data_IF_668454868856
#
_entry.id   IF_668454868856
#
_cell.length_a   1.000
_cell.length_b   1.000
_cell.length_c   1.000
_cell.angle_alpha   90.00
_cell.angle_beta   90.00
_cell.angle_gamma   90.00
#
_symmetry.space_group_name_H-M   'P 1'
#
loop_
_entity.id
_entity.type
_entity.pdbx_description
1 polymer ?
#
# COMPACT_ATOMS: atom_id res chain seq x y z
N UNK A 1 1.01 35.96 22.10
CA UNK A 1 1.05 34.73 20.40
C UNK A 1 0.63 33.47 21.01
N UNK A 2 -0.32 33.15 19.82
CA UNK A 2 -0.44 31.84 20.67
C UNK A 2 0.47 30.62 19.65
N UNK A 3 0.50 29.80 20.30
CA UNK A 3 1.97 29.10 19.44
C UNK A 3 1.46 28.03 17.98
N UNK A 4 2.43 28.47 16.96
CA UNK A 4 1.63 27.61 15.95
C UNK A 4 1.78 26.09 16.29
N UNK A 5 0.44 25.07 16.10
CA UNK A 5 0.13 23.71 16.18
C UNK A 5 0.31 23.27 14.58
N UNK A 6 1.59 22.56 14.58
CA UNK A 6 1.64 22.01 13.19
C UNK A 6 0.91 20.39 13.24
N UNK A 7 0.81 19.79 11.96
CA UNK A 7 0.44 18.60 11.96
C UNK A 7 1.16 17.80 12.29
N UNK A 8 2.35 17.74 11.53
CA UNK A 8 3.35 17.11 11.64
C UNK A 8 4.71 17.85 11.57
N UNK A 9 5.47 17.21 12.25
CA UNK A 9 6.87 17.68 12.35
C UNK A 9 7.92 16.43 12.16
N UNK A 10 8.40 16.39 11.29
CA UNK A 10 9.85 15.48 11.29
C UNK A 10 10.82 15.55 12.54
N UNK A 11 11.07 14.37 13.12
CA UNK A 11 11.55 13.70 14.01
C UNK A 11 13.17 13.36 13.55
N UNK A 12 14.27 13.91 13.82
CA UNK A 12 15.45 13.47 13.50
C UNK A 12 16.23 12.74 14.89
N UNK A 13 16.55 11.19 14.70
CA UNK A 13 16.86 10.51 15.46
C UNK A 13 18.39 10.75 15.75
N UNK A 14 19.42 11.62 14.87
CA UNK A 14 20.56 11.95 14.81
C UNK A 14 21.61 10.82 14.11
N UNK A 15 20.75 10.00 13.45
CA UNK A 15 21.96 8.77 12.43
C UNK A 15 21.81 8.71 11.22
N UNK A 16 20.82 10.02 10.50
CA UNK A 16 20.42 9.78 9.26
C UNK A 16 21.47 10.32 8.48
N UNK A 17 22.24 11.03 9.41
CA UNK A 17 23.72 11.97 8.79
C UNK A 17 24.83 10.46 8.64
N UNK A 18 24.67 9.58 9.27
CA UNK A 18 25.45 8.28 9.72
C UNK A 18 25.80 7.01 8.36
N UNK A 19 24.20 7.30 7.93
CA UNK A 19 23.48 6.47 6.71
C UNK A 19 23.96 7.14 5.00
N UNK A 20 23.66 8.63 5.24
CA UNK A 20 23.84 8.96 4.05
C UNK A 20 25.68 9.21 4.25
N UNK A 21 26.03 9.06 5.19
CA UNK A 21 28.09 9.39 4.89
C UNK A 21 27.97 8.12 4.57
N UNK A 22 27.26 6.74 5.08
CA UNK A 22 28.26 5.21 4.61
C UNK A 22 27.75 5.17 3.14
N UNK A 23 26.61 5.90 2.74
CA UNK A 23 26.58 4.92 1.23
C UNK A 23 26.97 6.14 0.47
N UNK A 24 27.79 7.72 0.69
CA UNK A 24 28.74 8.20 -0.14
C UNK A 24 29.61 7.71 -0.08
N UNK A 25 30.48 6.43 0.76
CA UNK A 25 31.82 6.56 1.35
C UNK A 25 32.28 5.04 0.44
N UNK A 26 30.94 4.26 0.60
CA UNK A 26 31.26 3.11 0.11
C UNK A 26 30.59 3.01 -1.76
N UNK A 27 30.01 4.11 -2.14
CA UNK A 27 29.94 4.63 -3.34
C UNK A 27 28.60 3.86 -3.47
N UNK A 28 27.24 3.23 -2.55
CA UNK A 28 25.60 2.81 -2.67
C UNK A 28 25.08 4.23 -2.96
N UNK A 29 24.96 5.21 -3.84
CA UNK A 29 24.37 6.12 -4.37
C UNK A 29 22.97 5.65 -5.67
N UNK A 30 22.86 4.77 -4.97
CA UNK A 30 21.57 4.31 -6.45
C UNK A 30 20.35 3.08 -5.28
N UNK A 31 19.44 2.96 -6.22
CA UNK A 31 18.09 2.52 -5.74
C UNK A 31 18.33 1.20 -5.15
N UNK A 32 19.01 0.49 -5.14
CA UNK A 32 19.82 -0.27 -4.88
C UNK A 32 20.73 -0.56 -3.85
N UNK A 33 21.15 -1.40 -3.01
CA UNK A 33 22.49 -1.67 -2.02
C UNK A 33 21.73 -2.03 -0.28
N UNK A 34 22.93 -1.90 0.23
CA UNK A 34 22.95 -2.70 1.71
C UNK A 34 21.88 -1.65 2.48
N UNK A 35 21.50 -0.27 2.05
CA UNK A 35 20.71 0.66 2.94
C UNK A 35 19.14 -0.10 2.66
N UNK A 36 18.80 -0.25 1.36
CA UNK A 36 17.30 -0.49 0.88
C UNK A 36 17.26 -2.19 1.51
N UNK A 37 18.40 -2.99 1.03
CA UNK A 37 17.54 -4.26 1.61
C UNK A 37 17.99 -3.78 3.46
N UNK A 38 18.24 -3.52 3.73
CA UNK A 38 18.02 -3.39 5.91
C UNK A 38 16.73 -2.35 5.42
N UNK A 39 16.70 -1.50 5.36
CA UNK A 39 15.23 -0.78 5.00
C UNK A 39 14.06 -1.82 4.69
N UNK A 40 13.95 -2.68 4.28
CA UNK A 40 12.83 -3.80 3.91
C UNK A 40 13.11 -4.62 4.90
N UNK A 41 14.18 -5.35 5.28
CA UNK A 41 14.04 -6.11 6.24
C UNK A 41 13.75 -5.72 7.55
N UNK A 42 13.92 -4.71 8.24
CA UNK A 42 13.57 -3.83 9.44
C UNK A 42 12.15 -3.65 8.70
N UNK A 43 11.57 -3.32 7.77
CA UNK A 43 9.91 -3.22 7.55
C UNK A 43 9.20 -4.40 7.82
N UNK A 44 9.97 -5.68 7.49
CA UNK A 44 9.79 -6.94 7.25
C UNK A 44 9.49 -7.42 8.88
N UNK A 45 10.50 -7.45 9.79
CA UNK A 45 10.36 -7.40 10.86
C UNK A 45 9.46 -6.50 11.96
N UNK A 46 9.12 -5.47 11.51
CA UNK A 46 8.34 -4.42 12.17
C UNK A 46 6.73 -5.04 11.87
N UNK A 47 6.19 -5.21 10.79
CA UNK A 47 5.12 -5.57 10.27
C UNK A 47 4.83 -7.10 10.81
N UNK A 48 5.66 -8.09 10.74
CA UNK A 48 5.60 -9.32 10.99
C UNK A 48 4.65 -10.19 10.34
N UNK A 49 4.13 -11.03 10.73
CA UNK A 49 3.30 -11.58 10.01
C UNK A 49 3.47 -12.40 8.90
N UNK A 50 4.69 -13.14 8.59
CA UNK A 50 5.46 -13.72 7.37
C UNK A 50 5.42 -12.90 6.50
N UNK A 51 5.31 -11.59 6.06
CA UNK A 51 5.03 -10.87 5.36
C UNK A 51 6.08 -10.28 4.69
N UNK A 52 6.52 -10.10 3.30
CA UNK A 52 7.72 -9.55 2.75
C UNK A 52 7.64 -8.01 2.27
N UNK A 53 8.30 -7.16 1.99
CA UNK A 53 8.41 -5.86 1.96
C UNK A 53 9.33 -5.50 0.56
N UNK A 54 8.79 -4.04 -0.23
CA UNK A 54 9.30 -4.00 -1.42
C UNK A 54 9.29 -2.51 -1.15
N UNK A 55 10.95 -1.52 -0.74
CA UNK A 55 10.79 -0.27 -1.11
C UNK A 55 10.69 0.38 -2.60
N UNK A 56 9.60 1.18 -2.34
CA UNK A 56 9.41 2.00 -3.25
C UNK A 56 9.46 3.36 -3.47
N UNK A 57 9.61 4.27 -4.37
CA UNK A 57 9.79 5.78 -4.47
C UNK A 57 8.47 6.37 -3.43
N UNK A 58 7.43 6.12 -3.65
CA UNK A 58 6.13 6.88 -3.10
C UNK A 58 4.85 5.91 -2.50
N UNK A 59 3.98 6.00 -1.82
CA UNK A 59 3.04 5.48 -1.44
C UNK A 59 1.72 5.07 -2.50
N UNK A 60 1.90 6.41 -3.85
CA UNK A 60 1.56 5.69 -4.88
C UNK A 60 1.76 5.13 -5.76
N UNK A 61 3.29 4.83 -5.87
CA UNK A 61 3.78 3.85 -6.97
C UNK A 61 3.34 2.35 -6.22
N UNK A 62 3.25 2.12 -4.79
CA UNK A 62 2.89 0.93 -4.08
C UNK A 62 1.31 0.67 -4.41
N UNK A 63 0.11 1.55 -4.27
CA UNK A 63 -1.29 1.77 -4.74
C UNK A 63 -0.36 1.02 -6.65
N UNK A 64 -0.23 1.47 -7.15
CA UNK A 64 -0.09 1.06 -8.46
C UNK A 64 0.42 -0.22 -8.73
N UNK A 65 1.22 -0.59 -8.16
CA UNK A 65 2.01 -1.90 -8.31
C UNK A 65 1.26 -3.00 -7.65
N UNK A 66 0.66 -2.49 -6.49
CA UNK A 66 -0.67 -3.69 -6.27
C UNK A 66 -1.86 -3.65 -7.07
N UNK A 67 -2.54 -2.71 -7.27
CA UNK A 67 -3.60 -2.85 -8.82
C UNK A 67 -2.94 -3.48 -9.56
N UNK A 68 -1.60 -3.48 -10.15
CA UNK A 68 -1.10 -4.01 -11.41
C UNK A 68 -0.95 -5.65 -11.42
N UNK A 69 -0.46 -6.22 -9.73
CA UNK A 69 -0.31 -7.14 -9.06
C UNK A 69 -1.91 -7.89 -8.82
N UNK A 70 -2.77 -7.45 -8.81
CA UNK A 70 -3.96 -7.72 -9.08
C UNK A 70 -4.68 -7.61 -10.48
N UNK A 71 -3.91 -7.42 -11.25
CA UNK A 71 -4.37 -7.76 -12.67
C UNK A 71 -5.29 -6.78 -13.43
N UNK A 72 -5.58 -5.77 -12.12
CA UNK A 72 -6.22 -4.30 -13.17
C UNK A 72 -6.03 -4.36 -14.28
N UNK A 73 -6.71 -4.46 -15.10
CA UNK A 73 -6.54 -3.72 -16.64
C UNK A 73 -7.57 -2.99 -17.11
N UNK A 74 -7.37 -2.28 -18.43
CA UNK A 74 -8.16 -0.98 -18.90
C UNK A 74 -9.48 -1.52 -19.24
N UNK A 75 -10.80 -0.61 -18.26
CA UNK A 75 -11.87 -1.09 -18.28
C UNK A 75 -12.30 -1.84 -17.60
N UNK A 76 -11.66 -2.17 -16.45
CA UNK A 76 -11.69 -2.95 -15.17
C UNK A 76 -12.71 -2.04 -13.89
N UNK A 77 -13.20 -1.76 -12.79
CA UNK A 77 -13.60 -1.31 -11.76
C UNK A 77 -13.27 -1.70 -10.31
N UNK A 78 -12.32 -0.42 -10.07
CA UNK A 78 -11.76 -1.31 -8.58
C UNK A 78 -12.91 0.33 -7.39
N UNK A 79 -13.30 -0.29 -6.05
CA UNK A 79 -13.48 -0.20 -5.50
C UNK A 79 -12.68 0.56 -3.89
N UNK A 80 -13.30 2.20 -4.23
CA UNK A 80 -12.00 2.62 -3.59
C UNK A 80 -13.04 3.71 -2.13
N UNK A 81 -12.23 3.79 -1.32
CA UNK A 81 -12.77 4.72 -0.26
C UNK A 81 -13.21 6.27 -1.01
N UNK A 82 -14.18 7.10 -0.37
CA UNK A 82 -14.20 8.38 -1.21
C UNK A 82 -13.29 9.65 -0.18
N UNK A 83 -13.55 9.25 1.10
CA UNK A 83 -12.67 10.10 1.58
C UNK A 83 -11.05 9.67 2.26
N UNK A 84 -10.46 9.92 1.22
CA UNK A 84 -9.31 9.95 1.06
C UNK A 84 -8.06 10.89 0.51
N UNK A 85 -6.70 10.70 0.54
CA UNK A 85 -6.10 11.47 -0.48
C UNK A 85 -6.27 10.98 -1.79
N UNK A 86 -5.70 11.60 -2.77
CA UNK A 86 -5.95 11.66 -4.09
C UNK A 86 -4.86 9.66 -4.73
N UNK A 87 -3.85 9.61 -3.86
CA UNK A 87 -2.84 8.73 -4.49
C UNK A 87 -3.46 7.71 -4.21
N UNK A 88 -4.70 7.24 -3.55
CA UNK A 88 -5.33 6.12 -3.73
C UNK A 88 -6.72 5.50 -4.58
N UNK A 89 -6.93 6.83 -5.29
CA UNK A 89 -7.67 6.96 -6.40
C UNK A 89 -6.97 6.97 -8.01
N UNK A 90 -6.26 7.89 -8.13
CA UNK A 90 -5.11 8.17 -9.18
C UNK A 90 -4.79 6.89 -10.21
N UNK A 91 -4.00 5.93 -8.76
CA UNK A 91 -3.71 4.74 -9.61
C UNK A 91 -4.32 4.12 -10.34
N UNK A 92 -5.78 3.91 -10.08
CA UNK A 92 -6.62 3.16 -10.72
C UNK A 92 -6.92 3.63 -12.22
N UNK A 93 -7.36 5.05 -12.08
CA UNK A 93 -6.74 5.36 -13.78
C UNK A 93 -5.71 5.56 -14.36
N UNK A 94 -4.52 5.34 -13.68
CA UNK A 94 -3.25 4.84 -14.45
C UNK A 94 -3.35 3.64 -15.16
N UNK A 95 -3.89 3.09 -14.87
CA UNK A 95 -4.11 1.55 -15.56
C UNK A 95 -5.51 1.42 -16.75
N UNK A 96 -6.18 2.69 -16.64
CA UNK A 96 -7.11 2.58 -17.65
C UNK A 96 -8.40 2.04 -17.16
N UNK A 97 -8.66 1.67 -15.37
CA UNK A 97 -9.34 1.14 -14.83
C UNK A 97 -10.42 2.41 -14.18
N UNK A 98 -11.80 2.50 -14.17
CA UNK A 98 -12.32 3.48 -13.11
C UNK A 98 -12.17 3.03 -11.77
N UNK A 99 -12.00 3.89 -11.00
CA UNK A 99 -12.42 4.43 -9.67
C UNK A 99 -14.14 4.56 -9.31
N UNK A 100 -14.58 3.17 -8.41
CA UNK A 100 -15.96 3.44 -7.82
C UNK A 100 -15.54 3.83 -6.31
N UNK A 101 -16.31 5.40 -6.29
CA UNK A 101 -15.95 5.52 -5.03
C UNK A 101 -17.23 4.94 -3.89
N UNK A 102 -16.89 4.54 -2.70
CA UNK A 102 -17.58 4.34 -1.50
C UNK A 102 -17.75 5.36 -0.34
N UNK A 103 -18.56 5.46 0.25
CA UNK A 103 -18.18 6.04 1.09
C UNK A 103 -18.16 6.00 2.24
N UNK A 104 -17.82 6.95 3.39
CA UNK A 104 -17.36 6.59 4.88
C UNK A 104 -18.43 6.36 5.67
N UNK A 105 -18.52 4.81 6.43
CA UNK A 105 -19.34 5.11 8.00
C UNK A 105 -18.63 6.01 9.14
N UNK A 106 -19.38 6.23 9.93
CA UNK A 106 -20.08 7.76 10.91
C UNK A 106 -18.79 7.32 11.96
N UNK A 107 -18.59 6.15 12.24
CA UNK A 107 -17.21 5.94 13.55
C UNK A 107 -16.08 6.25 13.35
N UNK A 108 -15.61 5.52 12.21
CA UNK A 108 -14.15 5.75 12.18
C UNK A 108 -13.64 6.62 10.59
N UNK A 109 -14.64 7.33 9.94
CA UNK A 109 -14.88 8.04 8.96
C UNK A 109 -13.79 7.21 7.78
N UNK A 110 -13.81 6.33 7.71
CA UNK A 110 -13.30 4.99 6.99
C UNK A 110 -14.29 4.49 5.75
N UNK A 111 -13.56 3.38 4.80
CA UNK A 111 -14.90 3.01 4.36
C UNK A 111 -16.35 2.07 4.91
N UNK A 112 -17.31 2.62 4.08
CA UNK A 112 -18.58 1.66 5.04
C UNK A 112 -18.74 0.45 4.87
N UNK A 113 -18.65 -0.51 5.66
CA UNK A 113 -18.71 -1.95 4.65
C UNK A 113 -19.94 -2.63 3.88
N UNK A 114 -21.21 -1.75 4.09
CA UNK A 114 -22.54 -1.38 4.27
C UNK A 114 -22.54 -1.02 2.70
N UNK A 115 -22.26 0.15 2.28
CA UNK A 115 -22.01 0.66 1.32
C UNK A 115 -21.16 -0.09 0.39
N UNK A 116 -20.11 -0.43 0.61
CA UNK A 116 -18.98 -1.26 0.01
C UNK A 116 -19.86 -2.83 -0.79
N UNK A 117 -20.52 -3.51 0.25
CA UNK A 117 -21.40 -4.47 -0.49
C UNK A 117 -22.61 -4.10 -1.48
N UNK A 118 -22.98 -3.27 -1.06
CA UNK A 118 -23.79 -2.63 -1.83
C UNK A 118 -23.25 -2.21 -3.63
N UNK A 119 -22.64 -1.57 -2.92
CA UNK A 119 -21.93 -1.21 -4.30
C UNK A 119 -21.12 -2.11 -5.19
N UNK A 120 -20.73 -3.54 -4.21
CA UNK A 120 -20.37 -4.50 -5.55
C UNK A 120 -21.35 -4.96 -6.26
N UNK A 121 -22.32 -5.20 -5.36
CA UNK A 121 -24.22 -5.71 -5.71
C UNK A 121 -24.37 -4.89 -7.38
N UNK A 122 -24.29 -3.76 -7.19
CA UNK A 122 -24.97 -2.31 -8.19
C UNK A 122 -23.70 -2.69 -9.26
N UNK A 123 -22.34 -2.87 -9.56
CA UNK A 123 -21.51 -3.06 -10.22
C UNK A 123 -21.88 -4.51 -10.86
N UNK A 124 -22.42 -5.39 -10.22
CA UNK A 124 -22.13 -6.95 -10.57
C UNK A 124 -23.33 -6.88 -11.71
N UNK A 125 -24.96 -6.08 -11.53
CA UNK A 125 -26.02 -6.30 -11.70
C UNK A 125 -25.84 -5.34 -13.32
N UNK A 126 -24.65 -3.98 -12.99
CA UNK A 126 -24.84 -2.82 -14.17
C UNK A 126 -24.04 -3.32 -15.02
N UNK A 127 -22.98 -4.09 -14.90
CA UNK A 127 -22.06 -4.20 -15.77
C UNK A 127 -21.53 -5.79 -16.12
N UNK A 128 -22.42 -6.46 -15.40
CA UNK A 128 -22.02 -8.20 -15.56
C UNK A 128 -20.63 -8.59 -14.92
N UNK A 129 -19.94 -7.52 -14.27
CA UNK A 129 -18.70 -7.81 -13.92
C UNK A 129 -18.62 -7.90 -12.44
N UNK A 130 -17.68 -8.47 -11.90
CA UNK A 130 -17.34 -8.18 -10.23
C UNK A 130 -16.08 -7.21 -10.53
N UNK A 131 -16.13 -5.92 -9.63
CA UNK A 131 -14.75 -5.22 -9.38
C UNK A 131 -13.43 -6.11 -8.81
N UNK A 132 -12.46 -5.27 -9.35
CA UNK A 132 -11.13 -5.95 -9.62
C UNK A 132 -10.18 -6.27 -8.21
N UNK A 133 -10.47 -4.76 -7.58
CA UNK A 133 -9.77 -4.89 -6.17
C UNK A 133 -10.75 -3.88 -5.07
N UNK A 134 -10.57 -4.18 -4.12
CA UNK A 134 -11.05 -3.13 -3.14
C UNK A 134 -10.14 -2.36 -2.75
N UNK A 135 -9.86 -0.60 -2.11
CA UNK A 135 -8.81 -0.31 -1.82
C UNK A 135 -9.47 0.47 -0.52
N UNK A 136 -9.36 0.26 1.22
CA UNK A 136 -9.80 0.79 1.79
C UNK A 136 -8.65 1.66 2.80
N UNK A 137 -8.94 2.25 3.54
CA UNK A 137 -7.61 3.60 3.33
C UNK A 137 -7.94 3.37 5.18
N UNK A 138 -6.93 3.73 6.06
CA UNK A 138 -6.52 4.13 7.05
C UNK A 138 -6.53 4.83 7.53
N UNK A 139 -7.64 6.28 7.04
CA UNK A 139 -7.43 7.51 7.44
C UNK A 139 -7.22 8.12 8.75
N UNK A 140 -6.14 8.79 8.19
CA UNK A 140 -5.28 9.74 9.77
C UNK A 140 -4.57 8.45 10.84
N UNK A 141 -4.39 7.14 10.21
CA UNK A 141 -4.09 5.86 10.88
C UNK A 141 -5.13 5.29 12.23
N UNK A 142 -6.23 5.87 11.78
CA UNK A 142 -7.84 4.70 12.19
C UNK A 142 -7.91 3.47 11.53
N UNK A 143 -8.01 2.63 12.13
CA UNK A 143 -8.26 1.10 11.79
C UNK A 143 -9.72 1.33 11.09
N UNK A 144 -9.54 0.76 9.66
CA UNK A 144 -11.50 0.63 8.72
C UNK A 144 -12.16 -0.61 9.59
N UNK A 145 -13.31 -0.85 9.09
CA UNK A 145 -14.23 -1.90 10.07
C UNK A 145 -13.66 -3.14 9.41
N UNK A 146 -12.51 -3.90 9.72
CA UNK A 146 -11.46 -4.48 9.31
C UNK A 146 -12.16 -5.95 8.84
N UNK A 147 -12.68 -6.33 9.92
CA UNK A 147 -13.51 -8.09 9.92
C UNK A 147 -14.42 -7.72 8.74
N UNK A 148 -15.49 -7.10 9.14
CA UNK A 148 -16.45 -6.38 7.94
C UNK A 148 -16.28 -6.19 6.78
N UNK A 149 -15.32 -5.10 6.03
CA UNK A 149 -14.64 -5.20 4.94
C UNK A 149 -13.96 -6.62 4.75
N UNK A 150 -13.19 -7.86 5.72
CA UNK A 150 -12.60 -8.45 4.51
C UNK A 150 -13.79 -9.61 4.79
N UNK A 151 -14.58 -9.57 5.11
CA UNK A 151 -15.87 -10.38 5.45
C UNK A 151 -16.79 -10.32 3.97
N UNK A 152 -16.86 -8.96 3.47
CA UNK A 152 -17.43 -8.99 2.03
C UNK A 152 -16.75 -9.00 1.04
N UNK A 153 -15.37 -8.66 0.82
CA UNK A 153 -13.84 -9.29 0.20
C UNK A 153 -14.53 -10.46 -0.11
N UNK A 154 -14.56 -11.33 1.01
CA UNK A 154 -14.00 -12.98 0.77
C UNK A 154 -15.05 -13.49 0.09
N UNK A 155 -16.36 -12.63 0.02
CA UNK A 155 -17.58 -13.56 0.07
C UNK A 155 -17.97 -13.10 -1.48
N UNK A 156 -17.07 -12.35 -2.35
CA UNK A 156 -17.20 -11.92 -3.46
C UNK A 156 -15.60 -12.09 -4.24
N UNK A 157 -14.74 -12.78 -3.57
CA UNK A 157 -13.83 -12.84 -3.76
C UNK A 157 -12.73 -11.97 -4.58
N UNK A 158 -13.14 -10.93 -4.28
CA UNK A 158 -12.37 -9.62 -4.66
C UNK A 158 -11.43 -9.32 -3.42
N UNK A 159 -9.69 -8.97 -4.15
CA UNK A 159 -8.76 -8.58 -3.33
C UNK A 159 -8.72 -7.55 -2.85
N UNK A 160 -7.87 -7.24 -1.46
CA UNK A 160 -8.50 -5.83 -0.64
C UNK A 160 -6.58 -5.54 -1.13
N UNK A 161 -6.66 -4.51 -1.20
CA UNK A 161 -5.48 -3.58 -1.35
C UNK A 161 -5.47 -2.35 0.13
N UNK A 162 -4.80 -3.21 1.07
CA UNK A 162 -5.31 -2.02 2.32
C UNK A 162 -3.90 -0.98 1.89
N UNK A 163 -4.89 0.62 2.15
CA UNK A 163 -3.80 1.58 1.47
C UNK A 163 -3.55 2.20 3.69
N UNK A 164 -2.53 1.72 3.80
CA UNK A 164 -1.59 2.20 5.23
C UNK A 164 -1.05 3.03 5.25
N UNK A 165 -0.86 4.09 4.09
CA UNK A 165 -0.20 4.74 4.07
C UNK A 165 0.05 5.75 5.20
N UNK A 166 -0.82 6.29 6.08
CA UNK A 166 -1.13 6.79 7.17
C UNK A 166 -1.08 6.22 8.64
N UNK A 167 -1.04 4.60 8.14
CA UNK A 167 -1.40 3.63 9.24
C UNK A 167 -0.49 2.89 9.66
N UNK A 168 0.84 3.37 9.30
CA UNK A 168 2.13 3.54 9.96
C UNK A 168 2.46 2.72 11.47
N UNK A 169 2.77 1.84 11.88
CA UNK A 169 2.33 1.66 13.75
C UNK A 169 1.30 1.65 14.53
N UNK A 170 -0.31 1.83 13.63
CA UNK A 170 -1.33 1.43 14.18
C UNK A 170 -1.75 -0.01 13.99
N UNK A 171 -2.67 -0.38 14.75
CA UNK A 171 -3.05 -1.80 14.62
C UNK A 171 -4.65 -2.27 14.82
N UNK A 172 -4.93 -3.34 14.64
CA UNK A 172 -6.42 -3.65 14.46
C UNK A 172 -6.26 -4.96 15.68
N UNK A 173 -7.00 -5.43 16.37
CA UNK A 173 -6.97 -6.35 16.98
C UNK A 173 -5.20 -7.30 17.45
N UNK A 174 -4.55 -6.18 17.28
CA UNK A 174 -2.42 -6.31 17.64
C UNK A 174 -1.90 -6.56 16.50
N UNK A 175 -2.86 -6.80 15.53
CA UNK A 175 -2.37 -6.88 14.22
C UNK A 175 -1.90 -5.32 13.62
N UNK A 176 -0.83 -5.15 12.92
CA UNK A 176 -0.11 -4.32 11.64
C UNK A 176 -1.13 -4.19 10.92
N UNK A 177 -1.79 -2.54 10.81
CA UNK A 177 -2.17 -2.17 9.20
C UNK A 177 -1.46 -2.29 8.15
N UNK A 178 -2.09 -2.73 7.29
CA UNK A 178 -1.24 -2.97 6.11
C UNK A 178 -1.02 -4.55 5.96
N UNK A 179 -1.43 -5.62 6.91
CA UNK A 179 -1.59 -6.81 6.66
C UNK A 179 -2.33 -7.95 6.84
N UNK A 180 -3.63 -7.47 6.94
CA UNK A 180 -4.67 -7.62 6.76
C UNK A 180 -5.11 -8.06 5.48
N UNK A 181 -4.38 -7.06 4.07
CA UNK A 181 -5.41 -6.91 2.63
C UNK A 181 -4.20 -8.04 2.33
N UNK A 182 -4.71 -8.68 0.55
CA UNK A 182 -3.63 -9.47 -0.16
C UNK A 182 -2.35 -8.16 -0.19
N UNK A 183 -2.04 -6.95 -0.30
CA UNK A 183 -1.29 -5.69 -0.35
C UNK A 183 -1.59 -5.00 0.54
N UNK A 184 -0.64 -4.24 1.30
CA UNK A 184 -0.41 -3.29 2.08
C UNK A 184 0.44 -2.23 1.79
N UNK A 185 -0.08 -0.44 1.54
CA UNK A 185 0.63 0.08 1.25
C UNK A 185 1.05 0.91 2.13
N UNK A 186 2.45 1.20 2.19
CA UNK A 186 2.89 2.51 2.77
C UNK A 186 3.65 3.63 2.27
N UNK A 187 3.01 4.93 3.03
CA UNK A 187 4.06 5.91 2.25
C UNK A 187 5.13 6.64 3.51
N UNK A 188 6.43 7.05 2.98
CA UNK A 188 7.12 7.92 4.00
C UNK A 188 7.51 9.21 3.10
N UNK A 189 6.34 9.49 2.64
CA UNK A 189 6.15 11.20 2.47
C UNK A 189 6.52 12.21 3.70
N UNK A 190 7.13 13.11 3.69
CA UNK A 190 7.41 14.68 4.38
C UNK A 190 6.10 14.34 5.11
N UNK A 191 5.07 14.33 4.89
CA UNK A 191 3.73 14.43 6.33
C UNK A 191 3.61 13.44 6.94
N UNK A 192 4.05 12.06 6.63
CA UNK A 192 3.58 11.03 7.05
C UNK A 192 4.56 10.77 8.69
N UNK A 193 3.99 9.45 9.68
CA UNK A 193 4.80 8.96 10.62
C UNK A 193 6.21 8.88 10.65
N UNK A 194 6.85 8.38 9.47
CA UNK A 194 7.82 8.44 9.37
C UNK A 194 8.45 8.73 8.09
N UNK A 195 9.40 9.53 8.19
CA UNK A 195 9.34 10.08 6.45
C UNK A 195 10.93 10.10 6.23
N UNK A 196 10.75 9.57 4.49
CA UNK A 196 12.62 9.96 3.99
C UNK A 196 12.63 10.42 2.96
N UNK A 197 11.90 11.89 3.55
CA UNK A 197 11.38 13.21 1.99
C UNK A 197 10.51 12.63 1.29
N UNK A 198 10.89 12.09 0.52
CA UNK A 198 9.74 11.04 -0.39
C UNK A 198 10.24 9.24 -0.22
N UNK A 199 9.04 8.68 -0.20
CA UNK A 199 9.12 7.42 -0.56
C UNK A 199 8.08 6.58 -0.23
N UNK A 200 7.88 5.35 -0.18
CA UNK A 200 6.48 4.37 0.14
C UNK A 200 7.55 2.63 0.44
N UNK A 201 6.27 1.98 0.65
CA UNK A 201 6.76 0.48 0.27
C UNK A 201 5.94 -0.44 -0.03
N UNK A 202 5.58 -1.52 0.07
CA UNK A 202 4.33 -2.26 -0.70
C UNK A 202 4.65 -3.52 0.38
N UNK A 203 3.60 -3.99 0.86
CA UNK A 203 3.69 -5.12 1.85
C UNK A 203 3.18 -6.11 0.83
N UNK A 204 4.15 -7.11 0.51
CA UNK A 204 3.40 -8.58 -0.17
C UNK A 204 3.05 -9.74 0.47
N UNK A 205 2.68 -10.32 0.22
CA UNK A 205 2.12 -12.06 0.94
C UNK A 205 3.10 -12.69 0.70
N UNK A 206 3.88 -13.15 0.17
CA UNK A 206 4.88 -13.80 -0.47
C UNK A 206 6.18 -13.66 -0.60
N UNK A 207 7.00 -14.28 -1.04
CA UNK A 207 8.49 -14.06 -1.57
C UNK A 207 8.04 -13.87 -3.16
N UNK A 208 6.67 -14.86 -3.41
CA UNK A 208 6.67 -14.66 -5.14
C UNK A 208 6.32 -13.13 -5.65
N UNK A 209 5.34 -13.17 -4.82
CA UNK A 209 4.93 -11.69 -5.17
C UNK A 209 5.72 -10.01 -4.80
N UNK A 210 6.92 -10.43 -3.93
CA UNK A 210 7.52 -9.76 -3.47
C UNK A 210 8.90 -9.82 -5.17
N UNK A 211 8.85 -10.78 -5.70
CA UNK A 211 9.85 -10.43 -6.92
C UNK A 211 9.62 -10.16 -8.42
N UNK A 212 7.63 -10.74 -8.22
CA UNK A 212 6.76 -10.22 -9.30
C UNK A 212 7.26 -8.13 -9.00
N UNK A 213 6.76 -7.47 -7.99
CA UNK A 213 6.92 -5.96 -7.77
C UNK A 213 8.20 -6.12 -7.97
N UNK A 214 9.08 -6.37 -7.20
CA UNK A 214 10.77 -5.93 -7.86
C UNK A 214 10.96 -6.13 -9.14
N UNK A 215 10.58 -7.06 -9.90
CA UNK A 215 11.07 -6.84 -11.05
C UNK A 215 10.09 -5.25 -11.63
N UNK A 216 8.94 -5.27 -11.62
CA UNK A 216 8.24 -4.23 -12.25
C UNK A 216 8.41 -2.60 -11.59
N UNK A 217 9.42 -2.73 -10.04
CA UNK A 217 9.75 -1.83 -9.54
C UNK A 217 11.41 -1.03 -10.20
N UNK A 218 12.16 -2.30 -10.53
CA UNK A 218 13.76 -2.08 -10.87
C UNK A 218 13.85 -2.76 -12.70
N UNK A 219 12.70 -2.85 -13.03
CA UNK A 219 13.09 -3.44 -14.35
C UNK A 219 14.22 -4.53 -14.65
N UNK A 220 14.51 -5.45 -13.75
CA UNK A 220 15.24 -5.93 -13.24
C UNK A 220 15.19 -7.78 -14.03
N UNK A 221 16.14 -8.04 -15.41
CA UNK A 221 15.33 -9.01 -16.15
C UNK A 221 16.19 -10.49 -15.38
N UNK A 222 17.10 -10.31 -14.09
CA UNK A 222 17.77 -10.88 -13.66
C UNK A 222 16.68 -11.99 -13.07
N UNK A 223 16.10 -12.01 -12.25
CA UNK A 223 14.73 -12.53 -11.43
C UNK A 223 13.54 -13.53 -12.55
N UNK A 224 13.47 -12.89 -13.65
CA UNK A 224 12.78 -13.74 -14.21
C UNK A 224 13.46 -14.77 -15.39
N UNK A 225 14.96 -15.25 -15.36
CA UNK A 225 16.07 -15.88 -16.19
C UNK A 225 15.67 -17.41 -14.80
N UNK A 226 15.07 -17.19 -13.79
CA UNK A 226 15.72 -18.73 -12.81
C UNK A 226 14.16 -19.69 -12.91
N UNK A 227 13.22 -18.40 -13.41
CA UNK A 227 11.54 -19.14 -13.47
C UNK A 227 10.97 -19.71 -14.78
N UNK A 228 12.27 -19.23 -16.09
CA UNK A 228 11.87 -20.33 -17.13
C UNK A 228 12.65 -21.23 -17.54
N UNK A 229 13.94 -21.92 -16.84
CA UNK A 229 14.78 -22.78 -17.04
C UNK A 229 14.40 -23.89 -16.04
N UNK A 230 12.88 -23.54 -15.88
CA UNK A 230 12.56 -24.73 -15.13
C UNK A 230 11.04 -25.21 -16.06
N UNK A 231 11.01 -24.97 -17.06
CA UNK A 231 10.00 -24.96 -18.46
C UNK A 231 10.52 -26.10 -19.47
#
# INVERSE_FOLDING_TARGET
MNKRIYLCLAHMSGKEQMYIKEAFDTNWVVPLGPNVNGFEKDLEEFVGEDKHVVALSAGTAAVHLALLACGVKPGDEVLVQSFTFCASSHPITYLGATPVFVDSEVDTWNMDPALLEEAIKDRIEKTGKTPKAIVPVALYGMPYKVDEIMAVADRYGIPVIEDAAEGFGSRYDGRMLGTFGKYGVLSFNGNKMITTSGGGALICPDGEAKREIMFYATCSTSIFRQSFQSL
#
